data_IF_392221293055
#
_entry.id   IF_392221293055
#
_cell.length_a   1.000
_cell.length_b   1.000
_cell.length_c   1.000
_cell.angle_alpha   90.00
_cell.angle_beta   90.00
_cell.angle_gamma   90.00
#
_symmetry.space_group_name_H-M   'P 1'
#
loop_
_entity.id
_entity.type
_entity.pdbx_description
1 polymer ?
#
# COMPACT_ATOMS: atom_id res chain seq x y z
N UNK A 1 -5.88 -8.43 4.91
CA UNK A 1 -5.14 -8.18 5.72
C UNK A 1 -5.36 -6.43 5.59
N UNK A 2 -5.52 -5.65 6.87
CA UNK A 2 -5.47 -4.08 6.75
C UNK A 2 -5.38 -3.93 8.52
N UNK A 3 -4.16 -2.80 7.94
CA UNK A 3 -2.86 -1.90 8.72
C UNK A 3 -2.94 -0.27 8.63
N UNK A 4 -4.39 0.10 9.65
CA UNK A 4 -4.25 1.39 9.65
C UNK A 4 -3.25 2.12 10.17
N UNK A 5 -2.71 3.55 9.72
CA UNK A 5 -1.67 4.06 10.60
C UNK A 5 -2.67 5.07 12.00
N UNK A 6 -2.10 4.95 12.91
CA UNK A 6 -1.74 5.84 14.12
C UNK A 6 -2.98 7.05 13.86
N UNK A 7 -2.59 7.61 12.63
CA UNK A 7 -2.42 9.06 12.81
C UNK A 7 -3.95 8.68 11.49
N UNK A 8 -4.25 7.70 11.32
CA UNK A 8 -5.55 7.76 10.42
C UNK A 8 -5.81 8.22 8.91
N UNK A 9 -4.51 8.64 8.08
CA UNK A 9 -4.31 9.74 7.65
C UNK A 9 -4.31 8.57 6.67
N UNK A 10 -3.28 7.62 6.80
CA UNK A 10 -2.69 6.17 5.58
C UNK A 10 -3.13 4.73 6.14
N UNK A 11 -3.87 3.97 5.25
CA UNK A 11 -4.03 2.52 5.40
C UNK A 11 -2.91 1.59 4.21
N UNK A 12 -2.39 0.56 4.77
CA UNK A 12 -1.92 -0.87 3.88
C UNK A 12 -2.93 -1.64 4.15
N UNK A 13 -3.64 -2.14 2.51
CA UNK A 13 -4.32 -3.18 2.70
C UNK A 13 -3.39 -4.06 1.65
N UNK A 14 -3.59 -5.19 2.57
CA UNK A 14 -2.75 -6.73 1.74
C UNK A 14 -3.51 -7.43 1.60
N UNK A 15 -3.80 -7.73 0.28
CA UNK A 15 -4.48 -9.21 -0.28
C UNK A 15 -3.89 -10.19 -1.09
N UNK A 16 -4.09 -11.44 -0.12
CA UNK A 16 -3.68 -12.79 -1.26
C UNK A 16 -4.12 -13.30 -1.78
N UNK A 17 -4.37 -13.08 -3.25
CA UNK A 17 -5.20 -13.39 -4.17
C UNK A 17 -4.82 -15.11 -4.50
N UNK A 18 -6.05 -15.83 -4.22
CA UNK A 18 -5.73 -17.51 -4.02
C UNK A 18 -6.74 -17.83 -5.07
N UNK A 19 -7.74 -16.83 -6.07
CA UNK A 19 -8.43 -17.40 -6.89
C UNK A 19 -7.77 -17.22 -8.35
N UNK A 20 -6.75 -17.02 -8.55
CA UNK A 20 -6.14 -17.42 -10.24
C UNK A 20 -5.87 -18.99 -10.11
N UNK A 21 -6.35 -19.93 -8.97
CA UNK A 21 -6.59 -20.89 -9.11
C UNK A 21 -7.35 -21.42 -9.78
N UNK A 22 -7.17 -21.75 -11.21
CA UNK A 22 -7.16 -23.15 -12.11
C UNK A 22 -6.97 -23.66 -13.15
N UNK A 23 -6.13 -22.74 -14.38
CA UNK A 23 -5.79 -23.12 -15.48
C UNK A 23 -4.55 -23.30 -16.09
N UNK A 24 -2.93 -23.10 -15.46
CA UNK A 24 -2.13 -23.16 -15.75
C UNK A 24 -1.09 -23.73 -14.51
N UNK A 25 -0.32 -24.41 -15.07
CA UNK A 25 0.67 -25.33 -14.24
C UNK A 25 1.58 -24.65 -13.12
N UNK A 26 1.95 -23.04 -13.49
CA UNK A 26 2.97 -22.38 -12.77
C UNK A 26 2.22 -21.16 -12.15
N UNK A 27 1.60 -21.68 -10.50
CA UNK A 27 1.34 -20.82 -10.12
C UNK A 27 2.26 -19.89 -9.18
N UNK A 28 2.90 -18.73 -9.59
CA UNK A 28 3.39 -17.73 -8.37
C UNK A 28 2.13 -17.71 -7.94
N UNK A 29 2.08 -17.45 -6.38
CA UNK A 29 0.86 -17.05 -5.42
C UNK A 29 1.72 -15.41 -5.89
N UNK A 30 -0.26 -14.64 -5.82
CA UNK A 30 0.03 -12.98 -5.96
C UNK A 30 -0.28 -12.45 -4.90
N UNK A 31 0.11 -10.98 -4.53
CA UNK A 31 0.24 -10.44 -3.48
C UNK A 31 -0.28 -9.08 -3.59
N UNK A 32 -1.48 -8.50 -3.54
CA UNK A 32 -1.94 -7.39 -3.78
C UNK A 32 -1.57 -6.42 -2.72
N UNK A 33 -0.70 -5.48 -2.66
CA UNK A 33 -0.32 -4.11 -1.63
C UNK A 33 -1.00 -3.47 -2.70
N UNK A 34 -1.72 -2.47 -1.52
CA UNK A 34 -2.39 -1.07 -1.99
C UNK A 34 -2.18 -0.08 -0.20
N UNK A 35 -2.10 1.05 -1.07
CA UNK A 35 -2.04 2.05 -0.09
C UNK A 35 -3.26 2.97 0.06
N UNK A 36 -3.44 3.11 0.85
CA UNK A 36 -4.52 3.76 0.73
C UNK A 36 -4.10 5.45 1.64
N UNK A 37 -4.73 6.68 1.17
CA UNK A 37 -4.51 7.85 1.67
C UNK A 37 -6.71 8.55 1.87
N UNK A 38 -6.34 8.34 2.85
CA UNK A 38 -7.45 8.52 3.43
C UNK A 38 -7.69 9.97 4.32
N UNK A 39 -6.82 11.12 3.87
CA UNK A 39 -6.64 12.46 3.85
C UNK A 39 -5.43 12.42 5.26
N UNK A 40 -5.17 13.74 5.67
CA UNK A 40 -3.98 14.38 6.56
C UNK A 40 -4.61 14.04 8.33
N UNK A 41 -3.60 13.73 9.29
CA UNK A 41 -4.44 13.52 10.56
C UNK A 41 -5.30 15.22 11.21
N UNK A 42 -5.21 16.29 10.67
CA UNK A 42 -5.42 17.51 10.75
C UNK A 42 -6.79 17.98 10.05
N UNK A 43 -7.11 16.59 8.68
CA UNK A 43 -8.38 16.98 7.70
C UNK A 43 -9.36 15.63 7.86
N UNK A 44 -10.31 15.97 8.34
CA UNK A 44 -11.44 14.61 8.04
C UNK A 44 -12.27 15.40 7.15
N UNK A 45 -11.89 14.60 5.80
CA UNK A 45 -12.46 14.93 4.66
C UNK A 45 -14.23 15.28 4.68
N UNK A 46 -14.37 16.30 3.95
CA UNK A 46 -15.99 16.88 4.57
C UNK A 46 -16.37 15.96 3.64
N UNK A 47 -18.40 16.00 3.22
CA UNK A 47 -18.76 15.30 2.86
C UNK A 47 -18.78 15.46 1.46
N UNK A 48 -18.17 16.55 1.07
CA UNK A 48 -18.00 16.94 -0.55
C UNK A 48 -16.54 16.46 -0.99
N UNK A 49 -15.80 16.55 -0.12
CA UNK A 49 -14.68 15.64 -0.47
C UNK A 49 -14.76 14.06 -0.97
N UNK A 50 -15.00 13.55 0.35
CA UNK A 50 -15.63 12.34 0.03
C UNK A 50 -16.62 11.94 -1.08
N UNK A 51 -17.21 12.33 -1.40
CA UNK A 51 -17.95 12.52 -2.87
C UNK A 51 -17.83 12.06 -4.08
N UNK A 52 -16.60 13.58 -3.74
CA UNK A 52 -15.50 13.38 -5.01
C UNK A 52 -14.76 12.74 -4.90
N UNK A 53 -14.20 11.88 -3.64
CA UNK A 53 -13.62 11.07 -3.90
C UNK A 53 -14.10 9.48 -4.87
N UNK A 54 -15.21 9.43 -3.73
CA UNK A 54 -16.40 8.11 -4.57
C UNK A 54 -16.36 8.51 -6.13
N UNK A 55 -16.62 9.56 -6.57
CA UNK A 55 -17.05 10.16 -7.99
C UNK A 55 -15.50 9.74 -8.69
N UNK A 56 -14.47 9.87 -8.04
CA UNK A 56 -12.95 9.67 -8.76
C UNK A 56 -12.66 8.42 -9.01
N UNK A 57 -13.23 8.04 -8.20
CA UNK A 57 -13.25 5.79 -8.07
C UNK A 57 -13.79 5.52 -8.90
N UNK A 58 -15.09 6.01 -8.89
CA UNK A 58 -16.36 5.35 -10.07
C UNK A 58 -15.75 5.48 -11.58
N UNK A 59 -14.87 6.98 -11.65
CA UNK A 59 -14.54 7.15 -13.04
C UNK A 59 -13.55 7.02 -13.59
N UNK A 60 -12.56 6.27 -12.39
CA UNK A 60 -11.61 5.99 -12.98
C UNK A 60 -10.89 4.09 -12.49
N UNK A 61 -11.93 3.80 -11.45
CA UNK A 61 -11.78 2.25 -11.48
C UNK A 61 -11.08 2.19 -10.57
N UNK A 62 -10.29 2.95 -9.87
CA UNK A 62 -8.38 3.21 -8.83
C UNK A 62 -9.22 3.48 -7.70
N UNK A 63 -9.18 3.07 -6.83
CA UNK A 63 -9.25 2.75 -5.10
C UNK A 63 -8.34 3.57 -4.44
N UNK A 64 -6.71 3.53 -5.08
CA UNK A 64 -5.73 3.16 -4.12
C UNK A 64 -4.61 4.45 -4.79
N UNK A 65 -4.25 4.90 -4.13
CA UNK A 65 -3.03 5.80 -4.41
C UNK A 65 -2.13 5.05 -5.44
N UNK A 66 -1.83 3.91 -4.34
CA UNK A 66 -0.48 2.76 -5.35
C UNK A 66 -1.10 1.51 -4.79
N UNK A 67 -1.49 0.95 -6.34
CA UNK A 67 -1.82 -0.64 -6.35
C UNK A 67 -0.17 -1.56 -6.82
N UNK A 68 0.18 -1.84 -6.40
CA UNK A 68 0.94 -2.78 -6.73
C UNK A 68 0.78 -4.53 -6.14
N UNK A 69 1.20 -5.23 -7.68
CA UNK A 69 0.79 -6.66 -7.95
C UNK A 69 2.60 -7.08 -7.52
N UNK A 70 2.61 -7.69 -6.53
CA UNK A 70 4.16 -8.53 -5.75
C UNK A 70 3.67 -10.17 -6.11
N UNK A 71 4.52 -10.83 -6.40
CA UNK A 71 4.84 -11.78 -6.63
C UNK A 71 5.10 -12.59 -5.26
N UNK A 72 5.08 -13.71 -4.53
CA UNK A 72 5.30 -13.87 -3.29
C UNK A 72 6.82 -13.76 -2.33
N UNK A 73 8.28 -14.15 -3.51
CA UNK A 73 9.20 -13.52 -3.16
C UNK A 73 9.78 -12.05 -3.14
N UNK A 74 8.92 -11.44 -3.99
CA UNK A 74 9.27 -9.73 -3.54
C UNK A 74 8.13 -9.11 -2.77
N UNK A 75 6.74 -9.85 -2.05
CA UNK A 75 6.40 -9.53 -1.11
C UNK A 75 7.07 -10.27 0.21
N UNK A 76 7.96 -10.90 -0.16
CA UNK A 76 9.11 -11.40 1.57
C UNK A 76 9.89 -10.57 1.26
N UNK A 77 11.20 -9.95 0.39
CA UNK A 77 11.78 -8.88 0.08
C UNK A 77 11.04 -7.72 1.10
N UNK A 78 10.51 -7.49 0.54
CA UNK A 78 9.41 -6.24 0.92
C UNK A 78 9.36 -6.40 2.47
N UNK A 79 8.69 -6.95 3.22
CA UNK A 79 8.18 -7.55 4.11
C UNK A 79 9.64 -7.22 5.10
N UNK A 80 10.69 -7.75 5.07
CA UNK A 80 12.30 -7.90 5.08
C UNK A 80 12.88 -7.00 5.29
N UNK A 81 12.26 -5.97 4.34
CA UNK A 81 13.00 -4.83 3.75
C UNK A 81 12.08 -3.19 5.13
N UNK A 82 10.68 -3.93 4.85
CA UNK A 82 10.15 -3.15 5.99
C UNK A 82 10.24 -3.34 7.22
N UNK A 83 10.56 -4.37 7.95
CA UNK A 83 10.99 -4.91 9.19
C UNK A 83 12.36 -3.62 9.67
N UNK A 84 13.33 -4.14 8.91
CA UNK A 84 14.50 -3.63 8.60
C UNK A 84 14.52 -1.97 8.73
N UNK A 85 13.41 -1.57 7.74
CA UNK A 85 13.44 0.00 8.34
C UNK A 85 12.23 0.64 9.75
N UNK A 86 12.14 -0.54 10.43
CA UNK A 86 11.34 -0.05 11.24
C UNK A 86 12.31 -0.17 12.70
N UNK A 87 13.37 -0.18 12.65
CA UNK A 87 14.56 0.11 13.61
C UNK A 87 14.59 1.44 12.93
N UNK A 88 14.54 2.58 14.14
CA UNK A 88 14.66 4.00 14.39
C UNK A 88 15.78 4.64 13.72
N UNK A 89 17.10 3.84 13.64
CA UNK A 89 18.84 4.23 13.33
C UNK A 89 18.42 3.64 11.91
N UNK A 90 17.78 2.72 11.18
CA UNK A 90 17.46 2.34 9.88
C UNK A 90 16.95 3.52 9.02
N UNK A 91 15.69 3.89 9.65
CA UNK A 91 14.65 5.06 8.84
C UNK A 91 15.61 6.33 8.52
N UNK A 92 16.43 6.94 9.44
CA UNK A 92 17.28 7.53 9.33
C UNK A 92 18.30 7.87 8.27
N UNK A 93 18.85 6.27 8.30
CA UNK A 93 19.82 6.03 7.22
C UNK A 93 18.99 6.26 5.70
N UNK A 94 18.15 4.99 5.62
CA UNK A 94 17.05 5.41 4.68
C UNK A 94 17.25 6.56 3.99
N UNK A 95 16.47 7.44 4.84
CA UNK A 95 16.01 8.58 4.23
C UNK A 95 16.80 9.49 3.81
N UNK A 96 18.37 9.62 4.52
CA UNK A 96 19.22 10.13 4.04
C UNK A 96 19.82 9.75 2.50
N UNK A 97 19.62 8.42 2.23
CA UNK A 97 19.99 7.61 1.22
C UNK A 97 19.46 8.51 -0.58
N UNK A 98 17.71 8.42 0.22
CA UNK A 98 16.79 8.82 -0.66
C UNK A 98 17.02 10.20 -1.15
N UNK A 99 16.79 11.26 -0.11
CA UNK A 99 17.57 12.49 -0.58
C UNK A 99 18.62 13.12 -1.15
N UNK A 100 19.85 11.70 -1.64
CA UNK A 100 20.81 11.83 -2.22
C UNK A 100 20.59 11.54 -3.15
N UNK A 101 20.03 10.42 -3.73
CA UNK A 101 19.51 10.02 -4.84
C UNK A 101 18.32 10.87 -5.96
N UNK A 102 18.11 11.59 -5.59
CA UNK A 102 16.56 12.36 -5.97
C UNK A 102 17.05 13.61 -6.37
#
# INVERSE_FOLDING_TARGET
MYFKCDCSAEAIHVERDLELFDMTPHYTSWINFCIYHCGTENHRPTLREKLRHCWAILKTGKNYADQIMLTEDVAKKLGEHLLELTDEDNIALAVKEIKEKS
#
